data_IF_868174340061
#
_entry.id   IF_868174340061
#
_cell.length_a   1.000
_cell.length_b   1.000
_cell.length_c   1.000
_cell.angle_alpha   90.00
_cell.angle_beta   90.00
_cell.angle_gamma   90.00
#
_symmetry.space_group_name_H-M   'P 1'
#
loop_
_entity.id
_entity.type
_entity.pdbx_description
1 polymer ?
#
# COMPACT_ATOMS: atom_id res chain seq x y z
N UNK A 1 1.40 25.30 11.60
CA UNK A 1 2.67 25.52 10.63
C UNK A 1 3.44 23.80 10.61
N UNK A 2 3.14 22.90 9.50
CA UNK A 2 3.78 21.61 9.44
C UNK A 2 5.16 22.12 9.15
N UNK A 3 6.34 21.27 9.92
CA UNK A 3 7.60 21.53 9.46
C UNK A 3 8.09 21.71 8.42
N UNK A 4 8.57 22.40 7.18
CA UNK A 4 8.75 22.13 6.10
C UNK A 4 9.39 20.56 6.11
N UNK A 5 9.04 19.56 5.45
CA UNK A 5 10.05 18.28 5.49
C UNK A 5 11.38 19.20 4.80
N UNK A 6 12.51 18.42 5.37
CA UNK A 6 13.67 18.83 5.25
C UNK A 6 14.37 17.78 4.24
N UNK A 7 15.26 17.93 2.87
CA UNK A 7 15.28 16.71 2.28
C UNK A 7 16.31 16.22 3.04
N UNK A 8 16.90 15.58 3.23
CA UNK A 8 17.86 14.47 3.78
C UNK A 8 19.03 14.57 3.27
N UNK A 9 20.40 14.80 4.05
CA UNK A 9 21.42 15.29 3.22
C UNK A 9 22.24 13.94 2.14
N UNK A 10 21.73 12.89 2.49
CA UNK A 10 22.07 11.86 1.96
C UNK A 10 21.58 11.71 0.20
N UNK A 11 20.39 12.46 -0.16
CA UNK A 11 19.51 12.74 -0.96
C UNK A 11 19.85 14.14 -1.86
N UNK A 12 19.93 14.96 -0.98
CA UNK A 12 20.19 16.11 -1.74
C UNK A 12 21.22 16.50 -2.26
N UNK A 13 22.22 15.76 -3.20
CA UNK A 13 22.81 15.74 -4.12
C UNK A 13 22.91 14.55 -5.20
N UNK A 14 21.74 13.63 -5.08
CA UNK A 14 21.21 12.73 -5.46
C UNK A 14 21.12 12.94 -7.45
N UNK A 15 21.22 12.79 -8.41
CA UNK A 15 20.46 12.98 -9.79
C UNK A 15 18.90 12.73 -9.88
N UNK A 16 18.22 14.14 -10.08
CA UNK A 16 16.80 13.86 -10.15
C UNK A 16 16.17 12.07 -10.77
N UNK A 17 16.34 11.50 -11.75
CA UNK A 17 16.21 10.44 -12.05
C UNK A 17 16.14 9.12 -10.93
N UNK A 18 17.60 9.50 -9.61
CA UNK A 18 17.81 8.40 -8.92
C UNK A 18 16.48 8.65 -8.04
N UNK A 19 16.09 9.84 -7.87
CA UNK A 19 15.52 10.30 -7.04
C UNK A 19 13.49 9.64 -7.00
N UNK A 20 13.56 10.33 -8.23
CA UNK A 20 12.19 9.91 -8.96
C UNK A 20 11.95 7.85 -9.08
N UNK A 21 13.03 7.32 -9.13
CA UNK A 21 13.44 5.97 -9.37
C UNK A 21 13.02 5.43 -7.66
N UNK A 22 13.72 6.32 -6.19
CA UNK A 22 13.20 5.57 -5.19
C UNK A 22 11.68 5.56 -4.90
N UNK A 23 10.71 6.56 -5.50
CA UNK A 23 9.27 6.83 -5.04
C UNK A 23 8.71 5.43 -6.22
N UNK A 24 9.25 4.73 -7.00
CA UNK A 24 8.48 3.53 -7.39
C UNK A 24 8.60 2.24 -6.99
N UNK A 25 7.54 1.52 -6.66
CA UNK A 25 7.80 0.07 -6.29
C UNK A 25 6.83 -0.61 -7.41
N UNK A 26 7.57 -1.74 -7.73
CA UNK A 26 7.66 -2.89 -8.83
C UNK A 26 7.11 -3.92 -8.31
N UNK A 27 6.42 -4.79 -9.49
CA UNK A 27 6.06 -6.07 -8.76
C UNK A 27 7.21 -7.15 -9.33
N UNK A 28 7.65 -7.92 -8.63
CA UNK A 28 7.96 -9.63 -8.36
C UNK A 28 7.01 -10.70 -8.76
N UNK A 29 7.19 -11.34 -9.89
CA UNK A 29 6.65 -12.58 -10.06
C UNK A 29 5.00 -12.44 -10.97
N UNK A 30 4.45 -13.22 -10.90
CA UNK A 30 2.90 -13.42 -11.00
C UNK A 30 1.81 -13.13 -10.33
N UNK A 31 0.89 -12.36 -11.12
CA UNK A 31 -0.41 -11.96 -10.26
C UNK A 31 -1.15 -13.17 -10.90
N UNK A 32 -1.72 -14.42 -9.74
CA UNK A 32 -2.11 -15.53 -10.40
C UNK A 32 -3.43 -15.55 -11.13
N UNK A 33 -4.15 -14.68 -11.41
CA UNK A 33 -5.18 -14.55 -12.70
C UNK A 33 -4.16 -14.22 -13.90
N UNK A 34 -3.17 -14.03 -14.23
CA UNK A 34 -2.59 -13.87 -15.53
C UNK A 34 -2.26 -12.58 -16.17
N UNK A 35 -3.25 -11.39 -15.71
CA UNK A 35 -3.56 -10.39 -16.13
C UNK A 35 -2.19 -9.21 -16.01
N UNK A 36 -1.78 -9.03 -15.25
CA UNK A 36 -0.46 -7.60 -14.98
C UNK A 36 0.15 -8.78 -14.34
N UNK A 37 1.36 -9.23 -15.16
CA UNK A 37 3.28 -9.12 -14.78
C UNK A 37 3.67 -8.06 -15.72
N UNK A 38 4.27 -7.41 -14.65
CA UNK A 38 5.89 -6.78 -14.72
C UNK A 38 7.01 -8.24 -14.32
N UNK A 39 7.53 -8.50 -15.76
CA UNK A 39 8.28 -9.30 -15.78
C UNK A 39 7.98 -10.71 -14.91
N UNK A 40 7.83 -11.99 -16.07
CA UNK A 40 7.94 -13.18 -15.97
C UNK A 40 9.62 -14.12 -14.95
N UNK A 41 10.27 -12.79 -15.12
CA UNK A 41 11.87 -13.48 -14.53
C UNK A 41 11.85 -12.56 -13.72
N UNK A 42 13.08 -12.61 -12.62
CA UNK A 42 13.88 -12.06 -11.20
C UNK A 42 14.90 -11.11 -12.70
N UNK A 43 15.09 -11.81 -13.60
CA UNK A 43 16.37 -10.22 -14.68
C UNK A 43 15.34 -9.41 -14.48
N UNK A 44 13.95 -9.25 -15.54
CA UNK A 44 13.42 -8.08 -16.12
C UNK A 44 13.51 -7.32 -14.85
N UNK A 45 13.06 -7.42 -13.45
CA UNK A 45 12.81 -6.36 -12.45
C UNK A 45 14.12 -6.38 -12.03
N UNK A 46 15.40 -7.04 -11.77
CA UNK A 46 16.29 -6.97 -11.93
C UNK A 46 17.05 -5.50 -12.53
N UNK A 47 16.70 -5.61 -13.74
CA UNK A 47 16.70 -4.53 -14.97
C UNK A 47 16.30 -3.34 -14.62
N UNK A 48 14.98 -2.91 -13.73
CA UNK A 48 13.97 -1.83 -13.58
C UNK A 48 14.91 -1.45 -12.37
N UNK A 49 15.46 -2.08 -11.46
CA UNK A 49 15.98 -1.78 -10.09
C UNK A 49 17.47 -1.18 -10.93
N UNK A 50 18.56 -1.33 -11.60
CA UNK A 50 19.48 -1.59 -11.62
C UNK A 50 19.82 -0.36 -12.70
N UNK A 51 18.56 0.06 -13.62
CA UNK A 51 18.94 1.49 -14.76
C UNK A 51 17.98 2.12 -14.27
N UNK A 52 16.74 2.05 -13.63
CA UNK A 52 15.80 2.89 -13.05
C UNK A 52 15.53 3.55 -11.51
N UNK A 53 17.08 2.88 -11.16
CA UNK A 53 16.78 3.26 -9.58
C UNK A 53 15.85 3.24 -8.50
N UNK A 54 14.85 1.62 -8.87
CA UNK A 54 13.51 1.79 -8.41
C UNK A 54 13.43 1.77 -6.73
N UNK A 55 13.12 2.35 -6.07
CA UNK A 55 13.68 2.50 -4.83
C UNK A 55 12.41 0.78 -3.80
N UNK A 56 11.77 0.34 -4.37
CA UNK A 56 10.67 -1.01 -3.91
C UNK A 56 10.35 -1.97 -4.59
N UNK A 57 10.24 -3.23 -4.36
CA UNK A 57 9.11 -4.32 -5.06
C UNK A 57 8.91 -4.62 -3.98
N UNK A 58 7.16 -5.16 -4.87
CA UNK A 58 6.51 -5.91 -4.01
C UNK A 58 6.07 -7.26 -4.76
N UNK A 59 6.40 -8.32 -3.57
CA UNK A 59 6.59 -9.86 -3.96
C UNK A 59 5.24 -10.08 -4.50
N UNK A 60 4.93 -11.04 -5.28
CA UNK A 60 4.48 -12.31 -5.72
C UNK A 60 5.38 -13.46 -6.22
N UNK A 61 4.38 -14.21 -5.58
CA UNK A 61 4.97 -15.92 -5.88
C UNK A 61 5.07 -16.18 -7.57
N UNK A 62 6.77 -16.59 -7.67
CA UNK A 62 7.26 -16.68 -8.89
C UNK A 62 7.32 -18.55 -9.24
N UNK A 63 6.58 -18.90 -10.55
CA UNK A 63 6.32 -20.16 -11.01
C UNK A 63 5.33 -21.29 -10.09
N UNK A 64 5.58 -22.47 -10.37
CA UNK A 64 4.37 -23.07 -9.90
C UNK A 64 4.39 -24.16 -8.62
N UNK A 65 5.53 -23.79 -8.16
CA UNK A 65 6.25 -24.71 -6.70
C UNK A 65 5.94 -23.92 -5.53
N UNK A 66 4.93 -23.10 -5.49
CA UNK A 66 4.87 -21.68 -4.40
C UNK A 66 5.65 -20.88 -3.83
N UNK A 67 5.71 -20.13 -2.70
CA UNK A 67 6.31 -19.66 -2.29
C UNK A 67 7.12 -19.80 -1.27
N UNK A 68 8.54 -20.88 -1.38
CA UNK A 68 9.00 -21.03 -0.44
C UNK A 68 9.85 -20.16 -0.12
N UNK A 69 10.20 -19.71 1.42
CA UNK A 69 10.61 -18.63 2.26
C UNK A 69 11.76 -18.86 1.55
N UNK A 70 12.64 -19.88 1.40
CA UNK A 70 14.52 -19.81 0.87
C UNK A 70 14.53 -19.13 -0.15
N UNK A 71 13.55 -19.07 -1.39
CA UNK A 71 13.14 -18.90 -2.96
C UNK A 71 13.14 -17.24 -2.63
N UNK A 72 11.84 -17.10 -1.96
CA UNK A 72 12.01 -15.88 -1.82
C UNK A 72 12.99 -14.66 -1.30
N UNK A 73 13.76 -15.04 -0.29
CA UNK A 73 14.54 -14.95 0.44
C UNK A 73 15.95 -15.01 -1.21
N UNK A 74 16.39 -16.01 -1.67
CA UNK A 74 17.32 -15.87 -3.14
C UNK A 74 17.13 -14.89 -4.15
N UNK A 75 15.62 -14.92 -4.37
CA UNK A 75 15.15 -13.58 -5.07
C UNK A 75 15.21 -12.01 -4.48
N UNK A 76 14.42 -11.98 -3.78
CA UNK A 76 14.85 -11.11 -2.71
C UNK A 76 16.78 -10.37 -2.70
N UNK A 77 17.68 -11.10 -1.96
CA UNK A 77 18.92 -11.11 -1.74
C UNK A 77 19.39 -10.84 -3.67
N UNK A 78 18.84 -11.17 -4.65
CA UNK A 78 19.49 -11.30 -5.77
C UNK A 78 18.79 -9.82 -6.10
N UNK A 79 17.73 -9.24 -5.81
CA UNK A 79 17.43 -7.51 -6.63
C UNK A 79 18.38 -7.18 -5.57
N UNK A 80 18.62 -7.09 -4.48
CA UNK A 80 19.39 -6.11 -3.58
C UNK A 80 20.65 -6.07 -3.97
N UNK A 81 21.45 -7.03 -4.56
CA UNK A 81 22.68 -7.34 -5.02
C UNK A 81 23.25 -6.51 -6.46
N UNK A 82 21.95 -6.39 -6.82
CA UNK A 82 21.73 -4.93 -8.10
C UNK A 82 21.60 -3.97 -8.31
N UNK A 83 20.94 -3.57 -6.87
CA UNK A 83 20.31 -2.48 -6.35
C UNK A 83 21.68 -1.88 -6.20
N UNK A 84 21.42 -0.20 -6.35
CA UNK A 84 22.93 0.99 -5.57
C UNK A 84 22.07 1.99 -4.83
N UNK A 85 21.16 1.17 -4.48
CA UNK A 85 20.41 1.93 -3.07
C UNK A 85 19.56 0.62 -2.03
N UNK A 86 19.67 0.95 -0.53
CA UNK A 86 18.36 0.11 -0.11
C UNK A 86 16.97 -0.30 -0.70
N UNK A 87 16.95 -1.28 -1.04
CA UNK A 87 15.89 -1.89 -1.66
C UNK A 87 14.29 -1.97 -0.53
N UNK A 88 13.35 -1.29 -0.45
CA UNK A 88 12.65 -1.64 0.43
C UNK A 88 12.05 -3.35 -0.58
N UNK A 89 11.93 -4.23 0.54
CA UNK A 89 10.94 -4.98 -0.35
C UNK A 89 9.53 -5.60 0.47
N UNK A 90 8.17 -5.34 -0.03
CA UNK A 90 7.12 -5.61 0.58
C UNK A 90 6.24 -6.75 -0.32
N UNK A 91 5.16 -6.94 0.28
CA UNK A 91 4.42 -7.98 0.55
C UNK A 91 3.03 -8.11 0.95
N UNK A 92 2.17 -8.17 0.17
CA UNK A 92 0.77 -8.87 0.88
C UNK A 92 0.40 -9.77 1.25
N UNK A 93 0.04 -9.84 2.79
CA UNK A 93 0.18 -11.13 4.09
C UNK A 93 -0.89 -10.69 4.71
N UNK A 94 -1.88 -10.38 4.61
CA UNK A 94 -2.88 -10.34 5.48
C UNK A 94 -3.19 -11.57 6.36
N UNK A 95 -2.90 -12.79 5.64
CA UNK A 95 -3.75 -14.00 6.33
C UNK A 95 -5.25 -14.24 5.12
N UNK A 96 -5.57 -15.15 5.33
CA UNK A 96 -6.90 -16.13 5.10
C UNK A 96 -6.17 -16.17 3.46
N UNK A 97 -7.26 -15.59 2.83
CA UNK A 97 -7.03 -15.59 1.19
C UNK A 97 -6.01 -14.63 0.95
N UNK A 98 -5.99 -13.62 1.35
CA UNK A 98 -4.61 -12.18 0.41
C UNK A 98 -3.41 -12.91 1.63
N UNK A 99 -2.55 -13.98 1.07
CA UNK A 99 -1.51 -14.29 1.38
C UNK A 99 -0.23 -14.88 0.44
N UNK A 100 0.25 -14.24 0.32
CA UNK A 100 1.40 -14.93 -0.49
C UNK A 100 2.29 -15.93 -0.38
N UNK A 101 2.95 -16.00 0.85
CA UNK A 101 3.22 -17.24 1.38
C UNK A 101 2.09 -17.58 2.25
N UNK A 102 2.27 -18.99 1.93
CA UNK A 102 1.06 -20.07 2.49
C UNK A 102 1.86 -21.48 2.89
N UNK A 103 2.58 -22.03 1.68
CA UNK A 103 2.77 -23.40 1.69
C UNK A 103 4.73 -23.22 2.04
N UNK A 104 5.63 -24.13 2.36
CA UNK A 104 5.59 -24.70 3.37
C UNK A 104 5.21 -23.66 4.97
N UNK A 105 4.79 -22.41 4.91
CA UNK A 105 4.64 -21.65 6.09
C UNK A 105 3.27 -22.02 6.98
N UNK A 106 3.02 -20.77 7.65
CA UNK A 106 1.99 -21.20 8.62
C UNK A 106 0.69 -20.68 7.48
N UNK A 107 -0.16 -21.27 7.62
CA UNK A 107 -1.91 -20.56 6.83
C UNK A 107 -2.36 -20.22 8.01
N UNK A 108 -1.85 -18.27 8.49
CA UNK A 108 -2.70 -17.58 9.07
C UNK A 108 -3.72 -17.33 8.81
N UNK A 109 -4.77 -17.30 9.63
CA UNK A 109 -6.54 -17.02 9.31
C UNK A 109 -6.63 -15.96 8.90
N UNK A 110 -7.48 -15.69 8.27
CA UNK A 110 -8.24 -14.15 8.09
C UNK A 110 -8.63 -13.28 9.49
N UNK A 111 -8.13 -11.62 8.82
CA UNK A 111 -8.82 -11.16 10.24
C UNK A 111 -10.26 -11.93 10.74
N UNK A 112 -11.14 -11.77 9.89
CA UNK A 112 -12.28 -12.03 10.61
C UNK A 112 -12.38 -13.23 11.72
N UNK A 113 -11.62 -14.59 10.60
CA UNK A 113 -11.71 -15.90 11.53
C UNK A 113 -11.09 -15.01 12.60
N UNK A 114 -9.67 -14.65 12.66
CA UNK A 114 -9.04 -14.12 14.66
C UNK A 114 -10.22 -13.57 15.24
N UNK A 115 -11.04 -12.86 14.17
CA UNK A 115 -11.75 -11.86 14.91
C UNK A 115 -13.29 -12.69 16.16
N UNK A 116 -13.83 -13.63 15.23
CA UNK A 116 -14.38 -14.79 15.54
C UNK A 116 -14.28 -15.59 16.55
N UNK A 117 -12.87 -16.38 16.53
CA UNK A 117 -12.51 -17.10 17.09
C UNK A 117 -12.17 -16.96 18.44
N UNK A 118 -12.27 -15.55 18.90
CA UNK A 118 -11.71 -14.65 20.15
C UNK A 118 -12.73 -14.17 21.10
N UNK A 119 -14.25 -13.63 20.18
CA UNK A 119 -15.32 -13.17 20.46
C UNK A 119 -15.01 -11.67 20.97
N UNK A 120 -15.54 -11.07 21.58
CA UNK A 120 -15.76 -9.58 22.34
C UNK A 120 -14.49 -9.50 23.05
N UNK A 121 -14.32 -10.77 23.99
CA UNK A 121 -12.99 -10.63 25.07
C UNK A 121 -12.16 -11.47 24.37
N UNK A 122 -11.62 -11.07 23.68
CA UNK A 122 -10.37 -11.32 22.59
C UNK A 122 -9.23 -10.71 23.30
N UNK A 123 -8.41 -10.86 23.97
CA UNK A 123 -7.40 -10.36 23.89
C UNK A 123 -6.40 -9.97 23.24
N UNK A 124 -6.49 -8.37 22.61
CA UNK A 124 -5.61 -8.00 21.68
C UNK A 124 -3.75 -8.62 21.82
N UNK A 125 -3.88 -9.35 23.15
CA UNK A 125 -2.93 -10.21 22.93
C UNK A 125 -2.68 -11.31 22.03
N UNK A 126 -3.70 -12.00 21.81
CA UNK A 126 -4.17 -13.23 20.39
C UNK A 126 -3.79 -12.54 18.93
N UNK A 127 -4.01 -11.44 18.67
CA UNK A 127 -4.39 -10.72 17.62
C UNK A 127 -2.34 -10.54 17.36
N UNK A 128 -1.97 -10.15 18.27
CA UNK A 128 -0.38 -9.13 18.23
C UNK A 128 0.55 -10.36 18.29
N UNK A 129 0.02 -11.79 19.14
CA UNK A 129 1.00 -12.91 18.66
C UNK A 129 0.91 -13.49 17.06
N UNK A 130 -0.09 -13.42 16.79
CA UNK A 130 -0.09 -14.11 15.50
C UNK A 130 -0.30 -13.06 13.85
N UNK A 131 0.06 -11.61 14.09
CA UNK A 131 0.83 -10.76 13.60
C UNK A 131 2.56 -10.51 13.59
N UNK A 132 2.66 -10.73 14.61
CA UNK A 132 3.77 -11.21 15.58
C UNK A 132 4.30 -12.25 14.30
N UNK A 133 4.11 -13.19 14.79
CA UNK A 133 4.55 -14.55 14.27
C UNK A 133 4.64 -14.65 12.74
N UNK A 134 3.65 -14.15 11.96
CA UNK A 134 3.22 -13.69 10.38
C UNK A 134 4.62 -12.99 10.35
N UNK A 135 4.91 -11.68 10.83
CA UNK A 135 5.63 -11.22 10.44
C UNK A 135 7.30 -11.32 10.60
N UNK A 136 7.59 -12.48 11.68
CA UNK A 136 8.69 -13.17 11.72
C UNK A 136 9.25 -14.12 10.41
N UNK A 137 8.14 -14.44 9.98
CA UNK A 137 8.47 -15.64 8.58
C UNK A 137 8.69 -14.43 7.33
N UNK A 138 8.30 -13.50 7.52
CA UNK A 138 8.13 -12.45 6.49
C UNK A 138 9.76 -12.00 6.64
N UNK A 139 10.09 -11.62 7.53
CA UNK A 139 11.67 -11.30 8.06
C UNK A 139 12.18 -11.98 7.75
N UNK A 140 12.37 -13.30 7.94
CA UNK A 140 13.14 -14.36 7.87
C UNK A 140 13.22 -14.62 5.96
N UNK A 141 12.10 -14.70 5.88
CA UNK A 141 12.23 -14.79 4.01
C UNK A 141 12.75 -13.20 3.45
N UNK A 142 13.02 -12.63 4.26
CA UNK A 142 13.59 -11.42 3.29
C UNK A 142 13.26 -9.69 3.54
N UNK A 143 11.79 -10.11 3.63
CA UNK A 143 10.99 -9.36 3.62
C UNK A 143 11.37 -7.79 4.49
N UNK A 144 10.48 -6.87 4.15
CA UNK A 144 10.94 -5.64 5.54
C UNK A 144 9.70 -4.53 5.45
N UNK A 145 8.59 -4.60 4.52
CA UNK A 145 7.37 -4.12 4.60
C UNK A 145 6.25 -5.43 4.12
N UNK A 146 5.12 -4.99 5.01
CA UNK A 146 4.31 -5.61 4.75
C UNK A 146 3.12 -4.84 4.39
N UNK A 147 2.17 -4.85 3.32
CA UNK A 147 0.61 -4.63 3.30
C UNK A 147 -0.30 -5.02 4.22
N UNK A 148 -0.41 -4.75 5.39
CA UNK A 148 -1.15 -5.12 6.13
C UNK A 148 -1.19 -4.17 7.67
N UNK A 149 -1.91 -4.09 8.52
CA UNK A 149 -3.16 -4.89 8.23
C UNK A 149 -4.41 -4.38 7.88
N UNK A 150 -5.16 -4.48 7.19
CA UNK A 150 -6.63 -3.71 6.72
C UNK A 150 -7.32 -3.72 7.67
N UNK A 151 -7.93 -1.95 7.31
CA UNK A 151 -8.38 -1.23 8.50
C UNK A 151 -9.86 -1.42 7.72
N UNK A 152 -9.90 -1.33 7.06
CA UNK A 152 -11.30 -1.62 6.53
C UNK A 152 -13.00 -2.04 6.99
N UNK A 153 -14.01 -1.35 7.50
CA UNK A 153 -14.65 -1.61 8.25
C UNK A 153 -15.87 -2.31 7.78
N UNK A 154 -16.10 -3.53 8.01
CA UNK A 154 -16.79 -4.20 6.85
C UNK A 154 -18.54 -3.88 6.90
N UNK A 155 -18.73 -2.59 6.89
CA UNK A 155 -20.09 -2.08 7.13
C UNK A 155 -20.84 -2.75 5.77
N UNK A 156 -20.55 -2.59 4.64
CA UNK A 156 -21.45 -3.87 3.88
C UNK A 156 -21.33 -5.15 3.48
N UNK A 157 -22.15 -5.98 4.15
CA UNK A 157 -22.04 -7.25 4.02
C UNK A 157 -22.23 -7.64 2.37
N UNK A 158 -22.30 -7.41 1.65
CA UNK A 158 -22.56 -7.59 0.01
C UNK A 158 -21.24 -6.85 -0.70
N UNK A 159 -20.49 -6.56 0.54
CA UNK A 159 -18.82 -5.99 -0.28
C UNK A 159 -18.23 -7.24 -0.98
N UNK A 160 -17.58 -7.05 -2.44
CA UNK A 160 -17.27 -8.06 -3.10
C UNK A 160 -15.94 -8.59 -2.69
N UNK A 161 -14.83 -7.02 -2.22
CA UNK A 161 -13.32 -7.12 -1.92
C UNK A 161 -12.88 -7.04 -0.79
N UNK A 162 -13.46 -6.63 0.14
CA UNK A 162 -12.89 -6.75 1.59
C UNK A 162 -13.51 -7.98 2.76
N UNK A 163 -15.12 -8.02 2.75
CA UNK A 163 -15.35 -9.31 3.29
C UNK A 163 -14.73 -9.73 4.19
N UNK A 164 -13.98 -10.76 4.19
CA UNK A 164 -13.54 -12.01 5.21
C UNK A 164 -12.27 -10.93 5.63
N UNK A 165 -11.25 -9.77 4.82
CA UNK A 165 -10.06 -9.27 5.18
C UNK A 165 -10.21 -8.33 5.77
N UNK A 166 -11.40 -7.69 6.17
CA UNK A 166 -11.62 -7.15 7.36
C UNK A 166 -12.14 -7.61 8.65
N UNK A 167 -11.82 -6.89 9.94
CA UNK A 167 -11.71 -7.96 11.00
C UNK A 167 -13.45 -8.31 11.44
N UNK A 168 -13.48 -7.33 11.07
CA UNK A 168 -15.46 -7.13 11.92
C UNK A 168 -15.86 -5.91 11.50
N UNK A 169 -17.54 -5.52 11.39
CA UNK A 169 -18.29 -4.88 11.15
C UNK A 169 -18.41 -3.19 12.08
N UNK A 170 -17.81 -4.04 13.34
CA UNK A 170 -18.03 -3.11 14.61
C UNK A 170 -16.45 -2.16 14.14
N UNK A 171 -16.42 -0.47 14.11
CA UNK A 171 -15.22 0.00 13.64
C UNK A 171 -14.38 0.16 15.18
N UNK A 172 -14.33 -0.27 16.35
CA UNK A 172 -13.84 -0.40 17.72
C UNK A 172 -13.12 -1.84 18.00
N UNK A 173 -13.86 -2.80 17.22
CA UNK A 173 -12.94 -3.86 17.12
C UNK A 173 -12.26 -4.11 15.89
N UNK A 174 -12.44 -3.55 15.15
CA UNK A 174 -10.97 -3.37 13.94
C UNK A 174 -10.29 -2.53 14.20
N UNK A 175 -10.14 -1.11 14.93
CA UNK A 175 -9.55 -0.28 15.81
C UNK A 175 -8.55 -1.20 16.54
N UNK A 176 -9.33 -1.96 17.71
CA UNK A 176 -8.46 -2.89 18.20
C UNK A 176 -7.73 -4.27 17.63
N UNK A 177 -8.14 -4.90 16.77
CA UNK A 177 -7.46 -5.79 16.10
C UNK A 177 -6.13 -4.83 14.95
N UNK A 178 -6.46 -3.65 14.32
CA UNK A 178 -5.44 -2.73 13.91
C UNK A 178 -4.57 -2.53 15.05
N UNK A 179 -4.79 -1.57 15.88
CA UNK A 179 -3.69 -1.28 16.97
C UNK A 179 -2.64 -2.67 17.35
N UNK A 180 -3.20 -3.89 17.76
CA UNK A 180 -2.45 -5.00 17.94
C UNK A 180 -1.60 -6.05 17.27
N UNK A 181 -2.02 -5.67 16.03
CA UNK A 181 -1.90 -5.85 14.56
C UNK A 181 -0.50 -5.13 14.17
N UNK A 182 -0.61 -3.88 14.35
CA UNK A 182 0.82 -2.97 13.89
C UNK A 182 1.44 -3.40 15.15
N UNK A 183 1.31 -3.26 16.30
CA UNK A 183 2.10 -3.44 17.12
C UNK A 183 3.09 -4.94 17.22
N UNK A 184 2.73 -6.17 17.10
CA UNK A 184 2.56 -7.30 16.44
C UNK A 184 3.85 -7.11 15.33
N UNK A 185 3.48 -6.99 13.97
CA UNK A 185 4.30 -6.22 12.98
C UNK A 185 5.77 -5.89 13.46
N UNK A 186 5.26 -4.49 13.97
CA UNK A 186 7.15 -3.90 14.65
C UNK A 186 7.39 -4.25 15.71
N UNK A 187 6.99 -5.23 16.46
CA UNK A 187 8.15 -6.12 17.22
C UNK A 187 8.93 -7.18 17.04
N UNK A 188 8.07 -7.92 15.64
CA UNK A 188 9.30 -8.68 14.55
C UNK A 188 10.11 -7.68 13.91
N UNK A 189 10.27 -6.22 13.73
CA UNK A 189 10.87 -5.41 13.25
C UNK A 189 10.40 -5.00 11.59
N UNK A 190 9.34 -5.49 11.50
CA UNK A 190 8.92 -5.29 9.80
C UNK A 190 8.01 -4.22 9.78
N UNK A 191 8.08 -2.79 8.84
CA UNK A 191 7.23 -1.72 8.91
C UNK A 191 5.76 -2.31 8.11
N UNK A 192 4.82 -1.79 8.94
CA UNK A 192 3.15 -1.94 8.61
C UNK A 192 2.73 -1.05 7.66
N UNK A 193 1.54 -1.54 6.88
CA UNK A 193 0.51 -0.08 6.16
C UNK A 193 -1.15 -0.90 6.48
N UNK A 194 -1.13 0.23 7.05
CA UNK A 194 -2.49 0.03 6.87
C UNK A 194 -3.60 0.27 5.27
N UNK A 195 -4.38 0.12 4.97
CA UNK A 195 -5.89 -0.43 3.73
C UNK A 195 -6.27 -0.67 4.39
N UNK A 196 -7.17 0.09 3.28
CA UNK A 196 -7.34 0.89 1.86
C UNK A 196 -8.15 2.19 2.90
N UNK A 197 -7.23 3.48 2.69
CA UNK A 197 -7.35 4.39 2.90
C UNK A 197 -7.90 5.00 2.02
N UNK A 198 -9.81 5.77 2.19
CA UNK A 198 -10.18 6.25 3.31
C UNK A 198 -11.62 5.09 3.69
N UNK A 199 -11.29 3.72 3.21
CA UNK A 199 -12.33 2.64 3.74
C UNK A 199 -13.03 2.59 2.98
N UNK A 200 -12.86 1.19 2.57
CA UNK A 200 -13.47 -0.01 1.19
C UNK A 200 -14.37 -0.77 1.69
N UNK A 201 -14.76 -0.72 2.78
CA UNK A 201 -15.91 -2.05 3.74
C UNK A 201 -17.21 -1.65 3.32
N UNK A 202 -17.54 0.04 3.00
CA UNK A 202 -18.95 0.62 2.42
C UNK A 202 -19.24 0.55 1.09
N UNK A 203 -18.09 -0.15 -0.15
CA UNK A 203 -18.24 -0.19 -1.39
C UNK A 203 -19.27 -1.29 -2.09
N UNK A 204 -19.57 -0.96 -2.96
CA UNK A 204 -20.36 -2.25 -3.49
C UNK A 204 -20.08 -2.71 -5.02
N UNK A 205 -18.62 -1.70 -5.38
CA UNK A 205 -17.51 -2.55 -6.43
C UNK A 205 -16.25 -2.64 -6.01
N UNK A 206 -15.85 -3.97 -7.01
CA UNK A 206 -14.89 -3.90 -6.85
C UNK A 206 -13.67 -3.33 -6.94
N UNK A 207 -12.33 -2.20 -7.07
CA UNK A 207 -11.29 -1.51 -7.44
C UNK A 207 -10.81 -2.16 -8.49
N UNK A 208 -10.51 -3.54 -8.82
CA UNK A 208 -9.73 -4.06 -9.53
C UNK A 208 -10.40 -4.18 -10.88
N UNK A 209 -11.88 -3.98 -10.99
CA UNK A 209 -12.72 -4.08 -11.85
C UNK A 209 -13.39 -2.65 -12.41
N UNK A 210 -13.68 -1.80 -11.15
CA UNK A 210 -14.14 -0.26 -10.97
C UNK A 210 -14.04 0.91 -10.28
N UNK A 211 -14.25 2.05 -9.92
CA UNK A 211 -14.21 2.91 -9.65
C UNK A 211 -15.33 2.70 -8.41
N UNK A 212 -15.11 2.12 -7.03
CA UNK A 212 -16.07 2.34 -6.09
C UNK A 212 -16.25 3.96 -5.39
N UNK A 213 -17.28 4.01 -4.97
CA UNK A 213 -17.77 4.88 -4.21
C UNK A 213 -18.26 4.70 -2.94
N UNK A 214 -17.79 5.26 -2.04
CA UNK A 214 -18.26 5.71 -0.36
C UNK A 214 -18.45 6.54 -0.38
N UNK A 215 -19.83 6.62 -0.44
CA UNK A 215 -21.34 7.22 -0.52
C UNK A 215 -21.52 8.37 1.29
N UNK A 216 -20.70 8.27 2.13
CA UNK A 216 -20.40 8.53 3.46
C UNK A 216 -20.37 9.99 4.01
N UNK A 217 -21.30 10.81 5.03
CA UNK A 217 -21.02 12.13 5.38
C UNK A 217 -20.05 12.31 5.72
N UNK A 218 -18.75 13.35 6.10
CA UNK A 218 -17.80 13.34 6.87
C UNK A 218 -18.01 13.31 8.61
N UNK A 219 -18.93 13.42 8.71
CA UNK A 219 -19.57 13.08 10.47
C UNK A 219 -18.99 11.41 10.44
N UNK A 220 -19.80 11.04 10.14
CA UNK A 220 -20.46 9.61 9.79
C UNK A 220 -19.13 8.56 9.35
N UNK A 221 -18.25 9.42 8.04
CA UNK A 221 -16.85 8.98 8.35
C UNK A 221 -15.80 8.85 9.76
N UNK A 222 -16.14 9.65 10.30
CA UNK A 222 -15.29 10.28 11.70
C UNK A 222 -15.54 9.25 12.47
N UNK A 223 -16.84 8.65 12.77
CA UNK A 223 -17.24 8.02 13.70
C UNK A 223 -17.09 6.15 13.48
N UNK A 224 -17.41 6.10 12.06
CA UNK A 224 -16.91 4.92 11.08
C UNK A 224 -15.65 4.46 11.02
N UNK A 225 -15.23 4.29 9.25
CA UNK A 225 -14.41 4.31 8.46
C UNK A 225 -12.54 4.67 9.33
N UNK A 226 -13.05 5.95 9.83
CA UNK A 226 -11.62 6.93 10.29
C UNK A 226 -11.00 5.96 11.32
N UNK A 227 -11.92 5.45 12.19
CA UNK A 227 -11.86 4.86 13.48
C UNK A 227 -10.71 4.06 13.62
N UNK A 228 -10.17 3.07 12.97
CA UNK A 228 -9.27 2.20 12.70
C UNK A 228 -8.15 2.49 12.28
N UNK A 229 -8.13 3.57 11.57
CA UNK A 229 -6.87 4.41 10.86
C UNK A 229 -6.57 5.16 12.39
N UNK A 230 -7.68 6.10 12.58
CA UNK A 230 -6.65 6.53 13.76
C UNK A 230 -6.21 6.19 14.78
N UNK A 231 -6.89 4.74 15.16
CA UNK A 231 -6.16 4.15 16.16
C UNK A 231 -4.61 3.36 15.81
N UNK A 232 -4.64 2.67 14.02
CA UNK A 232 -3.54 2.92 13.51
C UNK A 232 -2.61 3.60 13.85
N UNK A 233 -2.61 4.98 12.84
CA UNK A 233 -2.11 5.84 13.73
C UNK A 233 -1.21 6.19 14.77
N UNK A 234 -1.83 6.67 15.77
CA UNK A 234 -1.36 6.62 17.11
C UNK A 234 -0.94 5.34 17.86
N UNK A 235 -0.91 3.72 17.31
CA UNK A 235 -0.11 2.83 17.14
C UNK A 235 1.21 3.00 16.69
N UNK A 236 1.74 3.85 15.95
CA UNK A 236 2.44 4.05 15.18
C UNK A 236 3.28 3.30 14.01
N UNK A 237 1.68 3.06 13.00
CA UNK A 237 1.74 2.53 11.39
C UNK A 237 3.42 3.50 10.80
N UNK A 238 3.56 2.31 10.13
CA UNK A 238 5.24 2.90 9.26
C UNK A 238 4.20 3.70 8.03
N UNK A 239 3.09 2.79 7.26
CA UNK A 239 2.78 3.66 6.35
C UNK A 239 1.02 3.66 6.46
N UNK A 240 0.45 4.16 5.14
CA UNK A 240 -0.66 4.03 4.83
C UNK A 240 -0.92 4.22 3.48
N UNK A 241 -2.19 2.73 3.06
CA UNK A 241 -2.03 2.82 1.64
C UNK A 241 -3.52 3.84 1.30
N UNK A 242 -3.54 4.52 0.21
CA UNK A 242 -4.70 5.36 -0.23
C UNK A 242 -5.47 4.33 -1.43
N UNK A 243 -6.58 3.79 -1.18
CA UNK A 243 -7.40 3.08 -2.69
C UNK A 243 -8.04 3.97 -3.19
N UNK A 244 -8.25 3.04 -4.26
CA UNK A 244 -8.67 3.52 -5.70
C UNK A 244 -10.39 3.71 -5.90
N UNK A 245 -11.04 4.67 -4.68
CA UNK A 245 -12.35 4.79 -4.84
C UNK A 245 -12.73 6.75 -4.80
N UNK A 246 -13.94 6.91 -5.13
CA UNK A 246 -14.19 8.09 -4.72
C UNK A 246 -14.98 8.25 -3.41
N UNK A 247 -14.69 9.09 -2.52
CA UNK A 247 -15.19 9.89 -1.67
C UNK A 247 -15.41 10.94 -1.62
N UNK A 248 -16.46 11.24 -2.24
CA UNK A 248 -17.84 12.53 -2.43
C UNK A 248 -17.94 13.47 -0.95
N UNK A 249 -17.61 13.19 0.19
CA UNK A 249 -18.02 13.12 1.30
C UNK A 249 -16.82 13.85 1.78
N UNK A 250 -15.64 13.67 1.44
CA UNK A 250 -14.14 13.79 1.75
C UNK A 250 -14.21 15.00 0.86
N UNK A 251 -14.14 14.80 -0.55
CA UNK A 251 -13.70 15.54 -1.79
C UNK A 251 -15.24 15.53 -2.64
N UNK A 252 -15.54 16.44 -2.90
CA UNK A 252 -16.62 16.73 -3.59
C UNK A 252 -16.25 16.63 -5.57
N UNK A 253 -14.68 16.73 -5.47
CA UNK A 253 -14.45 16.73 -6.56
C UNK A 253 -14.66 15.39 -7.57
N UNK A 254 -15.27 13.96 -6.99
CA UNK A 254 -15.46 12.76 -7.02
C UNK A 254 -14.12 12.15 -7.89
N UNK A 255 -13.11 12.75 -7.69
CA UNK A 255 -11.89 11.81 -8.13
C UNK A 255 -11.60 10.91 -7.08
N UNK A 256 -10.99 9.83 -7.53
CA UNK A 256 -10.40 9.01 -6.95
C UNK A 256 -9.48 9.26 -6.36
N UNK A 257 -9.72 8.45 -4.74
CA UNK A 257 -8.89 9.35 -3.79
C UNK A 257 -7.46 9.20 -3.67
N UNK A 258 -6.93 8.44 -3.98
CA UNK A 258 -5.24 8.45 -4.42
C UNK A 258 -4.50 9.87 -5.52
N UNK A 259 -6.00 10.45 -5.90
CA UNK A 259 -5.61 11.29 -7.01
C UNK A 259 -5.56 12.67 -6.07
N UNK A 260 -6.67 12.30 -5.38
CA UNK A 260 -7.28 13.64 -4.56
C UNK A 260 -6.29 14.30 -2.89
N UNK A 261 -6.08 15.73 -3.63
CA UNK A 261 -4.83 16.57 -2.55
C UNK A 261 -6.20 16.60 -1.55
N UNK A 262 -6.97 16.94 -1.41
CA UNK A 262 -7.83 17.28 -0.31
C UNK A 262 -7.97 15.93 1.04
N UNK A 263 -8.42 15.02 -0.01
CA UNK A 263 -8.19 13.20 0.96
C UNK A 263 -6.57 13.05 1.15
N UNK A 264 -5.39 13.14 0.58
CA UNK A 264 -3.51 12.45 0.69
C UNK A 264 -3.86 13.69 1.53
N UNK A 265 -2.86 15.10 1.37
CA UNK A 265 -2.50 16.11 2.03
C UNK A 265 -3.48 16.48 3.07
N UNK A 266 -4.96 16.39 2.72
CA UNK A 266 -5.79 17.34 3.55
C UNK A 266 -6.13 16.39 5.26
N UNK A 267 -6.52 15.13 4.59
CA UNK A 267 -6.67 14.14 5.60
C UNK A 267 -5.73 13.64 6.50
N UNK A 268 -4.90 13.08 5.52
CA UNK A 268 -3.79 11.99 6.51
C UNK A 268 -3.30 13.06 6.69
N UNK A 269 -2.01 13.98 6.62
CA UNK A 269 -0.68 14.62 7.31
C UNK A 269 -1.68 15.51 8.08
N UNK A 270 -2.39 16.58 7.61
CA UNK A 270 -3.01 17.47 8.61
C UNK A 270 -3.82 17.62 9.12
N UNK A 271 -4.77 16.61 8.96
CA UNK A 271 -5.80 16.47 10.22
C UNK A 271 -5.57 15.14 10.63
N UNK A 272 -5.37 13.92 10.59
CA UNK A 272 -5.24 12.78 11.29
C UNK A 272 -3.74 12.82 11.60
N UNK A 273 -2.71 13.11 11.01
CA UNK A 273 -1.13 13.80 11.83
C UNK A 273 -0.41 12.52 11.52
N UNK A 274 -0.83 12.07 10.16
CA UNK A 274 0.48 11.01 9.51
C UNK A 274 1.56 11.17 9.37
N UNK A 275 2.69 10.49 9.84
CA UNK A 275 3.90 11.09 9.43
C UNK A 275 4.54 9.78 8.88
N UNK A 276 3.87 8.92 8.22
CA UNK A 276 4.60 8.00 7.97
C UNK A 276 4.59 7.87 6.46
N UNK A 277 4.87 6.70 5.32
CA UNK A 277 5.24 6.67 4.31
C UNK A 277 3.48 6.82 3.55
N UNK A 278 2.71 7.52 2.40
CA UNK A 278 1.72 7.22 2.11
C UNK A 278 1.91 6.77 0.11
N UNK A 279 1.35 5.64 0.51
CA UNK A 279 1.41 4.79 -0.57
C UNK A 279 -0.07 4.78 -1.65
N UNK A 280 0.36 4.81 -2.94
CA UNK A 280 -0.65 4.42 -3.96
C UNK A 280 -0.99 2.77 -3.56
N UNK A 281 -2.37 2.49 -3.39
CA UNK A 281 -2.76 0.86 -4.07
C UNK A 281 -2.48 0.99 -5.66
N UNK A 282 -2.21 -0.56 -6.30
CA UNK A 282 -1.69 -0.32 -7.19
C UNK A 282 -2.13 0.02 -7.93
N UNK A 283 -0.68 0.88 -8.60
CA UNK A 283 -1.49 1.85 -10.32
C UNK A 283 -1.98 0.79 -11.45
N UNK A 284 -1.42 -0.58 -10.96
CA UNK A 284 -2.48 -1.05 -12.68
C UNK A 284 -3.73 -1.48 -12.10
N UNK A 285 -4.40 -1.45 -11.44
CA UNK A 285 -5.55 -2.07 -11.29
C UNK A 285 -6.66 -0.64 -12.37
N UNK A 286 -7.65 -1.11 -12.68
CA UNK A 286 -8.93 -0.30 -13.61
C UNK A 286 -9.03 0.56 -12.47
N UNK A 287 -9.12 0.56 -11.35
CA UNK A 287 -9.82 1.78 -10.45
C UNK A 287 -8.97 3.36 -10.67
N UNK A 288 -7.58 2.63 -10.84
CA UNK A 288 -6.57 3.87 -11.38
C UNK A 288 -6.56 4.40 -12.57
N UNK A 289 -7.34 4.63 -13.54
CA UNK A 289 -7.34 4.45 -14.98
C UNK A 289 -8.67 4.69 -15.45
N UNK A 290 -9.84 4.28 -14.22
CA UNK A 290 -11.16 5.05 -14.69
C UNK A 290 -11.54 6.41 -14.76
N UNK A 291 -11.22 7.28 -14.26
CA UNK A 291 -11.02 8.76 -14.21
C UNK A 291 -10.49 9.41 -15.59
N UNK A 292 -10.06 8.76 -16.64
CA UNK A 292 -9.42 9.32 -17.65
C UNK A 292 -10.57 9.65 -18.46
N UNK A 293 -10.59 11.14 -18.63
CA UNK A 293 -11.04 11.19 -19.69
C UNK A 293 -11.72 10.67 -21.06
N UNK A 294 -10.66 9.99 -21.59
CA UNK A 294 -10.75 9.37 -22.97
C UNK A 294 -10.82 7.71 -22.21
N UNK A 295 -10.95 7.58 -20.66
CA UNK A 295 -10.81 6.26 -20.65
C UNK A 295 -9.77 5.50 -19.94
N UNK A 296 -8.31 5.73 -20.72
CA UNK A 296 -7.25 6.04 -20.08
C UNK A 296 -6.06 6.92 -20.15
N UNK A 297 -5.45 7.26 -18.76
CA UNK A 297 -4.62 8.00 -19.09
C UNK A 297 -3.62 7.66 -20.01
N UNK A 298 -2.76 8.91 -20.17
CA UNK A 298 -1.40 8.76 -20.96
C UNK A 298 -0.44 8.09 -20.32
N UNK A 299 0.44 7.06 -20.63
CA UNK A 299 1.49 6.60 -19.57
C UNK A 299 2.37 7.12 -18.74
N UNK A 300 1.91 7.26 -17.49
CA UNK A 300 2.40 7.96 -16.23
C UNK A 300 1.89 8.43 -15.78
N UNK A 301 0.94 9.05 -16.28
CA UNK A 301 0.07 10.67 -16.03
C UNK A 301 -0.61 9.87 -14.47
N UNK A 302 -1.11 8.78 -14.28
CA UNK A 302 -1.44 8.40 -12.86
C UNK A 302 -0.77 8.60 -11.85
N UNK A 303 0.76 8.52 -11.97
CA UNK A 303 1.88 8.82 -11.51
C UNK A 303 2.38 10.09 -11.13
N UNK A 304 1.88 11.13 -12.02
CA UNK A 304 2.22 12.26 -11.32
C UNK A 304 0.78 13.31 -10.87
N UNK A 305 -0.45 12.69 -11.51
CA UNK A 305 -1.57 12.46 -10.34
C UNK A 305 -1.62 12.76 -8.98
N UNK A 306 -1.01 10.95 -8.72
CA UNK A 306 -0.63 10.43 -7.23
C UNK A 306 0.27 11.83 -6.65
N UNK A 307 1.44 11.74 -6.75
CA UNK A 307 2.69 12.56 -6.47
C UNK A 307 2.06 14.21 -6.31
N UNK A 308 1.22 14.80 -7.04
CA UNK A 308 0.71 15.92 -7.22
C UNK A 308 -0.67 16.13 -5.97
N UNK A 309 -1.27 14.99 -5.84
CA UNK A 309 -1.84 14.90 -4.50
C UNK A 309 -1.11 14.68 -2.95
N UNK A 310 -0.08 14.96 -2.79
CA UNK A 310 0.61 14.10 -2.20
C UNK A 310 1.06 12.78 -1.55
N UNK A 311 1.17 11.69 -2.54
CA UNK A 311 1.43 10.52 -2.12
C UNK A 311 3.09 10.48 -2.61
N UNK A 312 3.73 9.49 -1.19
CA UNK A 312 5.33 9.19 -1.27
C UNK A 312 5.74 8.21 -2.29
N UNK A 313 4.64 6.89 -2.14
CA UNK A 313 5.41 5.95 -2.93
C UNK A 313 4.41 5.35 -4.00
N UNK A 314 5.01 4.95 -5.58
CA UNK A 314 4.17 4.81 -6.14
C UNK A 314 3.69 3.41 -6.79
N UNK A 315 2.96 2.41 -6.11
CA UNK A 315 2.95 0.57 -6.34
C UNK A 315 2.54 0.64 -7.51
N UNK A 316 3.37 -0.42 -8.09
CA UNK A 316 2.99 -1.17 -8.94
C UNK A 316 2.09 -0.60 -10.62
N UNK A 317 3.38 0.96 -11.24
CA UNK A 317 3.00 1.25 -12.18
C UNK A 317 2.87 0.25 -13.25
N UNK A 318 2.40 0.34 -14.52
CA UNK A 318 2.00 -0.53 -15.38
C UNK A 318 3.07 -0.30 -16.58
N UNK A 319 4.02 0.55 -16.16
CA UNK A 319 5.05 0.66 -16.74
C UNK A 319 6.14 1.73 -16.42
N UNK A 320 6.88 1.27 -15.31
CA UNK A 320 7.52 2.17 -14.20
C UNK A 320 8.95 2.58 -15.44
N UNK A 321 9.16 2.68 -16.57
CA UNK A 321 10.30 3.72 -16.84
C UNK A 321 9.09 4.75 -17.83
N UNK A 322 8.32 4.82 -18.27
CA UNK A 322 7.14 5.55 -18.86
C UNK A 322 7.17 6.29 -17.39
N UNK A 323 6.42 5.62 -16.25
CA UNK A 323 6.34 6.30 -15.10
C UNK A 323 7.25 7.62 -14.93
N UNK A 324 8.48 6.67 -14.49
CA UNK A 324 9.51 8.09 -14.22
C UNK A 324 9.69 9.23 -15.39
N UNK A 325 9.58 8.72 -16.38
CA UNK A 325 9.86 9.53 -17.50
C UNK A 325 8.81 10.72 -17.60
N UNK A 326 7.69 10.32 -17.23
CA UNK A 326 6.40 10.97 -17.11
C UNK A 326 6.84 11.95 -16.02
N UNK A 327 7.19 11.52 -14.37
CA UNK A 327 7.32 12.58 -13.38
C UNK A 327 8.79 13.57 -13.83
N UNK A 328 9.85 13.06 -14.36
CA UNK A 328 10.40 13.79 -14.76
C UNK A 328 9.94 14.61 -15.69
N UNK A 329 9.53 14.73 -16.47
CA UNK A 329 8.24 16.04 -17.86
C UNK A 329 8.00 16.53 -16.47
N UNK A 330 7.06 16.18 -15.83
CA UNK A 330 5.90 17.19 -14.97
C UNK A 330 6.99 17.69 -14.01
N UNK A 331 8.16 17.66 -13.57
CA UNK A 331 9.23 18.13 -13.05
C UNK A 331 9.69 19.34 -13.57
N UNK A 332 10.52 19.14 -14.76
CA UNK A 332 10.93 20.27 -16.33
C UNK A 332 9.75 20.90 -16.29
N UNK A 333 8.54 21.01 -16.46
CA UNK A 333 7.39 21.61 -16.96
C UNK A 333 6.91 22.10 -15.47
N UNK A 334 7.47 22.19 -14.51
CA UNK A 334 6.78 22.87 -13.15
C UNK A 334 5.37 22.13 -12.37
N UNK A 335 4.91 21.16 -12.68
CA UNK A 335 3.85 20.49 -12.31
C UNK A 335 3.95 20.14 -10.98
N UNK A 336 5.33 19.59 -11.00
CA UNK A 336 5.80 19.27 -9.63
C UNK A 336 7.05 19.22 -8.93
N UNK A 337 6.98 19.65 -7.53
CA UNK A 337 8.16 20.62 -7.14
C UNK A 337 9.30 19.08 -6.76
N UNK A 338 10.57 19.38 -7.41
CA UNK A 338 11.46 18.91 -7.12
C UNK A 338 12.05 18.81 -5.38
N UNK A 339 11.79 19.48 -4.85
CA UNK A 339 12.15 19.66 -3.71
C UNK A 339 11.10 18.62 -2.47
N UNK A 340 9.67 18.87 -2.84
CA UNK A 340 8.93 18.21 -2.68
C UNK A 340 9.07 16.73 -2.54
N UNK A 341 9.79 16.08 -4.01
CA UNK A 341 9.97 14.93 -4.14
C UNK A 341 11.37 14.00 -3.50
N UNK A 342 11.95 14.92 -3.26
CA UNK A 342 13.25 14.56 -2.74
C UNK A 342 13.09 15.02 -1.23
N UNK A 343 12.11 15.65 -0.21
CA UNK A 343 11.79 15.44 0.93
C UNK A 343 10.67 13.75 1.10
N UNK A 344 10.12 13.45 -0.05
CA UNK A 344 9.08 12.26 0.29
C UNK A 344 10.16 11.21 0.44
#
# INVERSE_FOLDING_TARGET
MAEASTVPDEVAGWPLDRVVGQLVSVSVGHHTDGTYGFSDTPDATARLVAEHHVGGVCYFPVGDDGPHPERVREHLDALRAVADQPLLTSIDQEGGLVARMREPGVRWPSAMAQCAAHGADATDRAWRRIAHGSATELRAAGVRHVYAPVADVNLDPRNPVIGIRSASSDPRAVARFVTASVRGIAEAGLASCLKHFPGHGDTAVDSHVGLPVLDTAPDRWLTEEAVPFVAGIEAGVDAIMVGHLCAPGLDPSGQPATFSRPIVTGWLPERLGVRGVIVTDALDMAGAQLDAPTGVWAPGEACVRALEAGVDQLLMPRDPARCIDAVLAAVADGRLDEHALRAS
#
